data_IF_872051633063
#
_entry.id   IF_872051633063
#
_cell.length_a   1.000
_cell.length_b   1.000
_cell.length_c   1.000
_cell.angle_alpha   90.00
_cell.angle_beta   90.00
_cell.angle_gamma   90.00
#
_symmetry.space_group_name_H-M   'P 1'
#
loop_
_entity.id
_entity.type
_entity.pdbx_description
1 polymer ?
#
# COMPACT_ATOMS: atom_id res chain seq x y z
N UNK A 1 15.01 -5.79 -20.04
CA UNK A 1 14.40 -5.35 -19.53
C UNK A 1 14.22 -4.21 -18.61
N UNK A 2 13.55 -2.97 -18.79
CA UNK A 2 13.69 -1.46 -18.60
C UNK A 2 13.42 -1.49 -17.18
N UNK A 3 14.55 -2.11 -16.19
CA UNK A 3 14.18 -1.42 -14.28
C UNK A 3 14.94 0.26 -14.38
N UNK A 4 13.69 0.89 -13.88
CA UNK A 4 13.76 2.27 -13.77
C UNK A 4 13.92 2.46 -12.28
N UNK A 5 15.26 3.09 -11.64
CA UNK A 5 15.38 3.75 -10.57
C UNK A 5 15.11 5.12 -11.03
N UNK A 6 14.06 5.44 -9.98
CA UNK A 6 13.28 6.72 -10.09
C UNK A 6 13.47 7.28 -8.35
N UNK A 7 14.27 8.53 -8.33
CA UNK A 7 14.26 9.42 -7.04
C UNK A 7 13.45 10.51 -7.65
N UNK A 8 12.62 10.65 -6.74
CA UNK A 8 11.07 11.92 -7.10
C UNK A 8 11.22 12.25 -6.36
N UNK A 9 11.95 14.31 -5.71
CA UNK A 9 11.81 14.79 -4.66
C UNK A 9 10.34 15.77 -4.35
N UNK A 10 9.99 15.83 -5.24
CA UNK A 10 8.47 16.48 -5.91
C UNK A 10 7.05 16.00 -5.55
N UNK A 11 6.13 16.26 -5.50
CA UNK A 11 4.69 15.82 -6.16
C UNK A 11 4.71 15.16 -7.68
N UNK A 12 3.68 13.78 -8.05
CA UNK A 12 3.97 13.57 -8.86
C UNK A 12 2.37 13.45 -9.04
N UNK A 13 1.60 13.95 -9.99
CA UNK A 13 0.05 14.49 -10.33
C UNK A 13 -0.25 13.64 -11.72
N UNK A 14 -0.98 12.42 -11.67
CA UNK A 14 -1.50 12.06 -13.49
C UNK A 14 -1.89 10.14 -13.71
N UNK A 15 -1.64 10.01 -14.32
CA UNK A 15 -1.19 8.79 -14.93
C UNK A 15 -0.17 8.01 -15.08
N UNK A 16 0.59 7.26 -14.63
CA UNK A 16 1.94 6.51 -14.87
C UNK A 16 1.53 5.44 -14.57
N UNK A 17 1.57 4.50 -15.88
CA UNK A 17 1.76 3.16 -16.07
C UNK A 17 3.55 2.30 -15.42
N UNK A 18 3.59 2.07 -14.44
CA UNK A 18 4.96 1.18 -14.31
C UNK A 18 5.58 -0.09 -14.23
N UNK A 19 6.96 -0.25 -14.76
CA UNK A 19 6.64 -1.91 -14.98
C UNK A 19 7.71 -1.62 -14.51
N UNK A 20 8.69 -2.70 -14.06
CA UNK A 20 9.82 -3.19 -13.10
C UNK A 20 10.05 -1.60 -12.46
N UNK A 21 10.32 -1.45 -11.00
CA UNK A 21 10.29 0.02 -10.94
C UNK A 21 10.95 0.33 -9.40
N UNK A 22 12.23 0.35 -9.27
CA UNK A 22 12.46 0.96 -7.93
C UNK A 22 12.24 2.52 -7.49
N UNK A 23 11.80 2.97 -6.81
CA UNK A 23 11.01 4.11 -6.41
C UNK A 23 11.35 4.57 -5.51
N UNK A 24 11.67 5.69 -5.53
CA UNK A 24 12.14 6.77 -3.94
C UNK A 24 11.21 7.71 -4.36
N UNK A 25 10.11 8.07 -3.19
CA UNK A 25 9.14 8.98 -3.19
C UNK A 25 9.27 9.90 -2.06
N UNK A 26 9.64 11.17 -1.82
CA UNK A 26 9.81 11.88 -0.49
C UNK A 26 8.81 13.21 -0.40
N UNK A 27 7.64 12.61 -1.36
CA UNK A 27 6.38 13.84 -1.08
C UNK A 27 5.06 13.10 -1.23
N UNK A 28 4.75 13.80 -1.88
CA UNK A 28 2.61 13.21 -2.36
C UNK A 28 2.72 12.23 -3.68
N UNK A 29 2.22 11.47 -4.37
CA UNK A 29 1.68 11.09 -5.54
C UNK A 29 0.00 11.13 -5.44
N UNK A 30 -0.48 10.93 -6.17
CA UNK A 30 -1.67 11.74 -6.49
C UNK A 30 -2.13 11.26 -8.15
N UNK A 31 -3.36 10.60 -7.87
CA UNK A 31 -4.20 10.07 -9.39
C UNK A 31 -3.71 8.38 -9.69
N UNK A 32 -3.49 8.18 -10.84
CA UNK A 32 -3.63 6.67 -11.11
C UNK A 32 -2.58 5.94 -11.51
N UNK A 33 -1.85 4.85 -10.89
CA UNK A 33 -0.49 4.49 -10.93
C UNK A 33 -0.30 2.94 -10.80
N UNK A 34 -0.72 2.29 -12.35
CA UNK A 34 -0.05 0.52 -11.82
C UNK A 34 0.85 0.36 -11.59
N UNK A 35 1.75 -0.41 -10.83
CA UNK A 35 3.02 -1.19 -10.64
C UNK A 35 3.19 -2.33 -10.46
N UNK A 36 3.31 -2.73 -11.81
CA UNK A 36 3.81 -4.02 -11.77
C UNK A 36 4.97 -4.77 -11.36
N UNK A 37 5.47 -5.72 -10.51
CA UNK A 37 6.97 -5.70 -10.09
C UNK A 37 8.04 -4.50 -9.38
N UNK A 38 7.60 -3.62 -8.41
CA UNK A 38 8.27 -2.09 -7.77
C UNK A 38 8.34 -2.76 -6.38
N UNK A 39 9.41 -1.92 -6.52
CA UNK A 39 9.80 -1.87 -4.98
C UNK A 39 9.94 -0.48 -5.00
N UNK A 40 9.49 -0.08 -3.64
CA UNK A 40 8.62 1.72 -3.39
C UNK A 40 8.81 1.98 -2.04
N UNK A 41 10.08 3.13 -1.75
CA UNK A 41 10.13 3.73 -0.61
C UNK A 41 9.12 5.30 -0.79
N UNK A 42 8.40 5.15 0.11
CA UNK A 42 7.47 6.64 0.08
C UNK A 42 7.05 7.11 1.80
N UNK A 43 8.00 9.01 1.63
CA UNK A 43 7.85 9.65 2.77
C UNK A 43 6.85 10.57 2.64
N UNK A 44 5.85 10.29 2.35
CA UNK A 44 4.74 11.25 2.62
C UNK A 44 3.54 10.71 2.50
N UNK A 45 2.40 11.04 1.22
CA UNK A 45 1.05 10.34 1.17
C UNK A 45 1.01 9.76 -0.58
N UNK A 46 0.19 8.47 -0.29
CA UNK A 46 -0.82 8.70 -1.96
C UNK A 46 -1.77 8.16 -2.04
N UNK A 47 -2.45 9.09 -2.84
CA UNK A 47 -3.77 9.57 -2.72
C UNK A 47 -4.24 9.05 -4.27
N UNK A 48 -5.76 8.06 -4.39
CA UNK A 48 -6.30 7.53 -5.84
C UNK A 48 -6.43 6.05 -6.17
N UNK A 49 -6.15 5.43 -7.49
CA UNK A 49 -6.43 4.51 -7.76
C UNK A 49 -4.47 3.83 -7.94
N UNK A 50 -4.50 2.77 -7.06
CA UNK A 50 -2.79 1.91 -7.41
C UNK A 50 -2.81 0.72 -7.37
N UNK A 51 -3.47 -0.10 -8.58
CA UNK A 51 -2.97 -1.45 -8.57
C UNK A 51 -1.57 -2.02 -9.00
N UNK A 52 -0.99 -2.66 -7.83
CA UNK A 52 -0.08 -3.17 -7.41
C UNK A 52 0.13 -4.89 -7.91
N UNK A 53 0.91 -5.41 -8.19
CA UNK A 53 1.22 -6.69 -8.52
C UNK A 53 2.99 -6.98 -8.33
N UNK A 54 2.58 -7.54 -7.71
CA UNK A 54 4.19 -8.05 -7.43
C UNK A 54 5.15 -6.75 -6.89
N UNK A 55 4.67 -6.20 -5.76
CA UNK A 55 5.48 -5.34 -4.95
C UNK A 55 5.72 -5.55 -3.19
N UNK A 56 6.83 -4.51 -3.15
CA UNK A 56 7.50 -4.19 -2.05
C UNK A 56 7.07 -2.79 -1.73
N UNK A 57 5.83 -2.91 -0.60
CA UNK A 57 6.28 -1.01 -0.06
C UNK A 57 6.65 -1.19 1.24
N UNK A 58 7.38 0.26 1.36
CA UNK A 58 7.75 0.57 2.41
C UNK A 58 7.47 1.95 2.50
N UNK A 59 6.34 2.56 3.54
CA UNK A 59 5.73 4.10 3.57
C UNK A 59 5.54 4.52 5.12
N UNK A 60 5.96 5.79 4.69
CA UNK A 60 6.27 6.35 5.84
C UNK A 60 4.90 7.92 5.88
N UNK A 61 3.88 7.39 6.63
CA UNK A 61 2.72 8.80 6.25
C UNK A 61 1.56 8.18 5.74
N UNK A 62 0.99 8.48 4.90
CA UNK A 62 -0.87 7.94 4.79
C UNK A 62 -1.06 7.48 3.03
N UNK A 63 -2.08 6.42 3.03
CA UNK A 63 -2.53 5.80 1.95
C UNK A 63 -4.06 6.25 2.13
N UNK A 64 -4.53 7.06 0.63
CA UNK A 64 -6.22 6.67 0.67
C UNK A 64 -6.75 6.92 -0.54
N UNK A 65 -7.84 6.14 -0.64
CA UNK A 65 -8.67 5.90 -2.00
C UNK A 65 -8.53 3.80 -1.93
N UNK A 66 -8.06 3.55 -2.96
CA UNK A 66 -8.24 2.29 -3.86
C UNK A 66 -6.79 2.06 -4.12
N UNK A 67 -6.94 0.29 -3.40
CA UNK A 67 -5.87 -0.17 -3.64
C UNK A 67 -5.93 -1.71 -3.37
N UNK A 68 -5.68 -2.37 -4.87
CA UNK A 68 -5.71 -3.41 -4.95
C UNK A 68 -4.70 -3.82 -4.87
N UNK A 69 -3.96 -4.72 -4.14
CA UNK A 69 -2.64 -5.47 -4.18
C UNK A 69 -2.46 -6.92 -4.21
N UNK A 70 -1.92 -7.16 -5.05
CA UNK A 70 -1.92 -8.65 -5.63
C UNK A 70 -0.20 -9.37 -5.22
N UNK A 71 0.19 -10.07 -4.67
CA UNK A 71 1.57 -10.90 -4.15
C UNK A 71 2.32 -10.04 -3.99
N UNK A 72 1.97 -8.87 -2.51
CA UNK A 72 2.44 -7.22 -2.04
C UNK A 72 2.38 -7.90 -0.40
N UNK A 73 3.87 -7.18 -0.09
CA UNK A 73 4.19 -6.97 1.02
C UNK A 73 4.50 -5.23 1.46
N UNK A 74 3.36 -5.28 2.16
CA UNK A 74 3.46 -3.61 2.83
C UNK A 74 3.72 -3.72 4.11
N UNK A 75 4.75 -2.25 4.35
CA UNK A 75 5.03 -1.74 5.64
C UNK A 75 4.97 -0.50 6.03
N UNK A 76 4.07 0.06 6.76
CA UNK A 76 2.90 1.26 6.80
C UNK A 76 3.58 1.93 8.38
N UNK A 77 4.11 2.65 8.56
CA UNK A 77 3.88 3.93 9.53
C UNK A 77 3.28 4.93 9.15
N UNK A 78 2.01 4.73 9.95
CA UNK A 78 0.63 5.91 10.02
C UNK A 78 -0.84 5.55 9.02
N UNK A 79 -1.28 6.16 7.97
CA UNK A 79 -2.41 5.64 8.43
C UNK A 79 -3.20 5.00 7.01
N UNK A 80 -3.71 4.14 6.98
CA UNK A 80 -4.66 3.67 5.69
C UNK A 80 -6.71 4.05 5.79
N UNK A 81 -6.35 4.39 4.81
CA UNK A 81 -8.23 5.25 4.39
C UNK A 81 -8.79 4.77 3.20
N UNK A 82 -9.66 3.75 3.05
CA UNK A 82 -10.67 3.47 2.24
C UNK A 82 -10.55 2.33 1.57
N UNK A 83 -10.50 1.71 0.45
CA UNK A 83 -10.50 0.38 -0.04
C UNK A 83 -9.61 -0.64 -0.51
N UNK A 84 -9.42 -1.41 0.43
CA UNK A 84 -7.78 -2.27 0.10
C UNK A 84 -8.37 -3.99 0.28
N UNK A 85 -8.31 -4.27 -1.39
CA UNK A 85 -8.13 -5.81 -1.52
C UNK A 85 -6.81 -6.24 -1.74
N UNK A 86 -6.57 -7.33 -0.74
CA UNK A 86 -5.46 -7.63 -0.61
C UNK A 86 -5.47 -9.21 -0.67
N UNK A 87 -5.03 -9.53 -1.72
CA UNK A 87 -4.67 -11.04 -2.22
C UNK A 87 -3.48 -11.52 -2.32
N UNK A 88 -2.91 -12.75 -1.39
CA UNK A 88 -1.42 -12.84 -1.30
C UNK A 88 -0.63 -12.31 -0.72
N UNK A 89 -0.59 -11.61 0.34
CA UNK A 89 -0.57 -10.27 0.60
C UNK A 89 -0.16 -10.19 2.43
N UNK A 90 1.25 -9.69 2.67
CA UNK A 90 1.70 -9.49 3.92
C UNK A 90 1.65 -8.00 4.41
N UNK A 91 0.86 -7.69 5.44
CA UNK A 91 0.57 -5.68 5.56
C UNK A 91 1.30 -6.01 7.03
N UNK A 92 2.56 -4.71 7.62
CA UNK A 92 2.67 -4.46 8.98
C UNK A 92 2.43 -3.16 8.35
N UNK A 93 1.36 -2.87 10.05
CA UNK A 93 0.75 -1.61 9.81
C UNK A 93 1.20 -1.17 11.49
N UNK A 94 1.67 0.04 11.94
CA UNK A 94 1.52 1.01 12.71
C UNK A 94 1.08 1.83 12.66
N UNK A 95 0.09 2.12 13.41
CA UNK A 95 -1.12 3.44 13.06
C UNK A 95 -2.26 3.07 12.84
N UNK A 96 -3.31 3.61 12.59
CA UNK A 96 -4.19 3.25 11.79
C UNK A 96 -4.90 2.84 10.78
N UNK A 97 -5.98 1.56 10.79
CA UNK A 97 -6.54 1.92 9.62
C UNK A 97 -8.06 1.87 9.43
N UNK A 98 -8.43 2.62 8.55
CA UNK A 98 -10.26 2.99 8.21
C UNK A 98 -10.78 2.35 7.00
N UNK A 99 -11.90 1.47 6.65
CA UNK A 99 -12.30 1.43 5.88
C UNK A 99 -13.03 0.03 5.29
N UNK A 100 -12.71 -0.84 4.55
CA UNK A 100 -13.07 -1.53 4.24
C UNK A 100 -11.98 -2.66 3.12
N UNK A 101 -11.69 -3.81 3.91
CA UNK A 101 -10.34 -4.69 3.41
C UNK A 101 -10.27 -6.34 3.52
N UNK A 102 -11.11 -6.55 1.75
CA UNK A 102 -11.43 -7.59 2.07
C UNK A 102 -9.79 -8.53 1.67
N UNK A 103 -9.43 -9.34 2.72
CA UNK A 103 -8.42 -10.32 3.20
C UNK A 103 -8.23 -11.57 2.62
N UNK A 104 -7.57 -11.95 1.36
CA UNK A 104 -7.67 -13.43 0.74
C UNK A 104 -6.43 -14.36 0.86
N UNK A 105 -6.06 -15.07 1.92
CA UNK A 105 -4.72 -15.86 1.55
C UNK A 105 -3.40 -14.67 2.40
N UNK A 106 -4.13 -14.02 3.38
CA UNK A 106 -3.28 -12.57 3.57
C UNK A 106 -3.11 -12.77 5.02
N UNK A 107 -1.67 -11.85 5.89
CA UNK A 107 -1.35 -11.59 6.57
C UNK A 107 -0.70 -10.33 7.29
N UNK A 108 -1.87 -10.08 8.21
CA UNK A 108 -1.89 -8.93 8.63
C UNK A 108 -2.16 -8.74 10.19
N UNK A 109 -0.95 -8.01 10.54
CA UNK A 109 -0.18 -7.22 11.89
C UNK A 109 -0.67 -5.57 12.05
N UNK A 110 -1.27 -5.56 12.92
CA UNK A 110 -1.82 -4.28 13.30
C UNK A 110 -1.38 -3.92 14.75
N UNK A 111 -0.56 -2.90 14.94
CA UNK A 111 -0.20 -2.10 16.56
C UNK A 111 -0.76 -0.59 16.62
N UNK A 112 -2.23 -0.85 16.79
CA UNK A 112 -3.12 0.65 16.44
C UNK A 112 -4.42 0.56 16.47
N UNK A 113 -4.88 1.38 15.91
CA UNK A 113 -6.62 1.21 15.80
C UNK A 113 -7.21 1.03 14.10
N UNK A 114 -8.08 -0.34 14.58
CA UNK A 114 -9.05 -0.44 13.41
C UNK A 114 -10.76 0.16 13.48
N UNK A 115 -11.09 0.29 12.63
CA UNK A 115 -12.54 0.89 11.76
C UNK A 115 -13.01 0.12 10.79
N UNK A 116 -14.09 -0.55 10.37
CA UNK A 116 -14.58 -0.63 9.46
C UNK A 116 -14.90 -2.05 9.04
N UNK A 117 -14.71 -2.55 7.92
CA UNK A 117 -15.00 -3.81 7.54
C UNK A 117 -14.08 -4.94 7.11
N UNK A 118 -13.95 -6.11 7.79
CA UNK A 118 -12.52 -6.81 7.21
C UNK A 118 -13.11 -8.06 7.18
N UNK A 119 -13.37 -8.57 5.79
CA UNK A 119 -13.95 -10.10 5.30
C UNK A 119 -12.49 -10.72 4.92
N UNK A 120 -12.31 -12.01 6.42
CA UNK A 120 -11.14 -12.39 6.11
C UNK A 120 -11.53 -14.03 5.53
N UNK A 121 -10.71 -14.48 4.28
CA UNK A 121 -10.74 -15.45 3.70
C UNK A 121 -9.19 -16.54 3.80
N UNK A 122 -8.86 -17.35 4.72
CA UNK A 122 -7.60 -17.83 4.97
C UNK A 122 -6.64 -16.76 5.44
N UNK A 123 -6.70 -16.25 5.69
CA UNK A 123 -6.23 -14.81 6.55
C UNK A 123 -5.89 -14.93 8.01
N UNK A 124 -4.83 -14.37 8.48
CA UNK A 124 -4.40 -14.12 9.55
C UNK A 124 -4.69 -12.84 9.87
N UNK A 125 -5.16 -12.40 11.08
CA UNK A 125 -5.14 -11.20 11.36
C UNK A 125 -4.73 -10.86 13.19
N UNK A 126 -3.86 -10.16 13.35
CA UNK A 126 -3.12 -10.12 14.83
C UNK A 126 -3.23 -8.37 14.93
N UNK A 127 -4.13 -8.54 16.16
CA UNK A 127 -4.38 -6.93 16.73
C UNK A 127 -3.77 -6.61 17.92
N UNK A 128 -2.89 -5.95 18.39
CA UNK A 128 -1.88 -5.49 19.37
C UNK A 128 -2.35 -4.15 19.81
N UNK A 129 -3.35 -4.14 20.51
CA UNK A 129 -4.09 -2.77 21.05
C UNK A 129 -2.90 -2.27 21.98
N UNK A 130 -2.51 -0.99 22.17
CA UNK A 130 -2.24 -0.07 23.17
C UNK A 130 -2.49 0.41 24.39
#
# INVERSE_FOLDING_TARGET
MLAAELLLLSSLEGFFPLLAAELLLLSSLEGFFPLLAAGLLLLGSLEGFFPLLAAELLLLGSLMGFFPLLAAELLLLGSLEGFFPLLAAGLLLLGSLEGFFPLLGAELLLLGSLMGFFPLLAAELILLDS
#
